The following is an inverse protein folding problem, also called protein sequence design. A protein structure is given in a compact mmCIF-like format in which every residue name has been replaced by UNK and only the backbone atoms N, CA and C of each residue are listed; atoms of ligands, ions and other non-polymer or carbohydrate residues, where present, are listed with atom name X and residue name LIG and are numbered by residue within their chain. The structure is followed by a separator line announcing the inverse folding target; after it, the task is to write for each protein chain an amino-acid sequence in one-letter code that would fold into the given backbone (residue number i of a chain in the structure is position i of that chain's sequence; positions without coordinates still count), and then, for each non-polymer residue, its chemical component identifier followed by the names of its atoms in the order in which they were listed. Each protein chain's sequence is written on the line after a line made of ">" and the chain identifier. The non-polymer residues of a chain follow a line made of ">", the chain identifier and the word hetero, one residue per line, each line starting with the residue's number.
data_IF_371072839190
#
_entry.id   IF_371072839190
#
_cell.length_a   1.000
_cell.length_b   1.000
_cell.length_c   1.000
_cell.angle_alpha   90.00
_cell.angle_beta   90.00
_cell.angle_gamma   90.00
#
_symmetry.space_group_name_H-M   'P 1'
#
loop_
_entity.id
_entity.type
_entity.pdbx_description
1 polymer ?
#
# COMPACT_ATOMS: atom_id res chain seq x y z
N UNK A 1 35.42 -37.68 18.27
CA UNK A 1 33.84 -37.35 17.53
C UNK A 1 33.42 -35.81 18.62
N UNK A 2 34.08 -34.73 18.16
CA UNK A 2 33.38 -33.51 18.55
C UNK A 2 34.24 -32.22 18.33
N UNK A 3 34.68 -31.91 17.22
CA UNK A 3 35.14 -31.24 16.74
C UNK A 3 35.24 -29.96 15.50
N UNK A 4 33.94 -30.02 15.31
CA UNK A 4 33.25 -29.86 13.90
C UNK A 4 31.81 -28.88 13.74
N UNK A 5 31.31 -28.83 15.34
CA UNK A 5 30.14 -27.76 15.46
C UNK A 5 30.18 -26.41 15.34
N UNK A 6 30.92 -25.42 15.44
CA UNK A 6 31.44 -24.31 15.90
C UNK A 6 31.63 -23.70 14.81
N UNK A 7 31.62 -24.12 13.81
CA UNK A 7 32.58 -23.21 12.33
C UNK A 7 31.13 -22.66 11.86
N UNK A 8 29.98 -23.15 12.35
CA UNK A 8 28.59 -22.47 11.25
C UNK A 8 27.92 -21.91 11.73
N UNK A 9 28.30 -20.61 12.83
CA UNK A 9 27.87 -19.59 13.43
C UNK A 9 28.19 -18.39 12.63
N UNK A 10 28.83 -18.29 12.06
CA UNK A 10 30.02 -17.27 11.09
C UNK A 10 28.83 -17.14 9.77
N UNK A 11 28.08 -17.38 9.31
CA UNK A 11 27.89 -17.28 7.64
C UNK A 11 26.23 -16.72 7.49
N UNK A 12 25.48 -15.91 8.44
CA UNK A 12 24.35 -15.90 7.99
C UNK A 12 23.95 -14.13 8.63
N UNK A 13 24.52 -13.77 8.92
CA UNK A 13 24.24 -12.00 8.66
C UNK A 13 24.71 -11.54 7.50
N UNK A 14 23.81 -11.62 6.74
CA UNK A 14 23.65 -11.24 5.22
C UNK A 14 23.07 -9.34 5.38
N UNK A 15 24.22 -8.88 5.76
CA UNK A 15 24.16 -7.03 4.88
C UNK A 15 23.26 -6.81 4.61
N UNK A 16 22.11 -6.68 5.22
CA UNK A 16 20.90 -5.68 4.25
C UNK A 16 21.59 -4.61 5.10
N UNK A 17 22.11 -3.96 3.35
CA UNK A 17 23.18 -3.13 3.09
C UNK A 17 21.86 -1.51 3.23
N UNK A 18 22.08 -0.91 4.61
CA UNK A 18 21.24 0.12 4.76
C UNK A 18 21.23 1.49 3.55
N UNK A 19 20.48 1.49 2.98
CA UNK A 19 20.51 2.18 1.67
C UNK A 19 20.04 3.89 2.17
N UNK A 20 21.55 4.32 2.82
CA UNK A 20 21.37 5.86 2.92
C UNK A 20 20.73 6.65 2.42
N UNK A 21 19.25 6.98 1.79
CA UNK A 21 18.78 7.87 1.10
C UNK A 21 19.32 8.71 1.44
N UNK A 22 20.58 9.91 0.55
CA UNK A 22 20.99 11.57 1.13
C UNK A 22 20.35 12.20 0.60
N UNK A 23 19.09 12.76 1.46
CA UNK A 23 18.13 13.79 0.88
C UNK A 23 19.22 15.16 0.36
N UNK A 24 19.71 15.20 -0.82
CA UNK A 24 20.54 16.11 -1.16
C UNK A 24 21.03 15.96 -2.63
N UNK A 25 19.56 16.55 -3.32
CA UNK A 25 19.56 16.61 -4.58
C UNK A 25 18.22 15.25 -5.42
N UNK A 26 17.85 15.07 -4.31
CA UNK A 26 16.18 14.54 -5.20
C UNK A 26 15.01 15.11 -5.36
N UNK A 27 15.19 16.39 -6.58
CA UNK A 27 14.43 16.62 -7.18
C UNK A 27 14.78 16.24 -9.28
N UNK A 28 14.88 14.91 -9.49
CA UNK A 28 15.01 14.62 -10.94
C UNK A 28 13.19 14.75 -11.00
N UNK A 29 13.36 15.60 -12.11
CA UNK A 29 12.01 16.02 -12.83
C UNK A 29 11.56 15.03 -13.30
N UNK A 30 12.09 13.71 -13.73
CA UNK A 30 11.61 12.47 -14.13
C UNK A 30 11.70 11.97 -13.28
N UNK A 31 10.58 10.81 -13.43
CA UNK A 31 10.18 9.26 -12.62
C UNK A 31 10.73 8.42 -12.42
N UNK A 32 11.04 7.49 -11.80
CA UNK A 32 11.89 6.26 -12.00
C UNK A 32 11.68 5.69 -12.89
N UNK A 33 12.79 4.67 -13.72
CA UNK A 33 12.38 3.67 -14.81
C UNK A 33 11.72 2.68 -13.93
N UNK A 34 10.63 2.12 -15.16
CA UNK A 34 10.35 0.77 -14.31
C UNK A 34 8.63 1.16 -14.34
N UNK A 35 8.18 -0.71 -14.12
CA UNK A 35 6.45 -0.32 -14.04
C UNK A 35 6.33 -0.48 -12.74
N UNK A 36 5.17 0.71 -12.78
CA UNK A 36 4.75 1.33 -11.15
C UNK A 36 3.43 2.30 -11.41
N UNK A 37 2.83 2.10 -10.38
CA UNK A 37 1.10 2.68 -9.85
C UNK A 37 1.44 3.80 -8.89
N UNK A 38 0.70 4.99 -8.77
CA UNK A 38 0.33 5.92 -7.78
C UNK A 38 -0.49 6.20 -7.52
N UNK A 39 -1.48 5.96 -6.00
CA UNK A 39 -2.60 6.48 -6.19
C UNK A 39 -3.21 7.83 -6.92
N UNK A 40 -4.13 7.98 -7.17
CA UNK A 40 -5.14 8.90 -8.35
C UNK A 40 -5.71 9.71 -6.62
N UNK A 41 -4.85 11.18 -7.03
CA UNK A 41 -5.88 12.26 -5.94
C UNK A 41 -6.98 12.98 -6.77
N UNK A 42 -6.28 13.23 -8.01
CA UNK A 42 -7.53 14.09 -8.85
C UNK A 42 -8.30 13.26 -10.07
N UNK A 43 -8.94 14.13 -11.02
CA UNK A 43 -9.48 13.70 -11.97
C UNK A 43 -8.75 12.71 -13.10
N UNK A 44 -7.49 13.32 -13.07
CA UNK A 44 -6.68 12.98 -14.30
C UNK A 44 -5.31 12.33 -13.50
N UNK A 45 -4.56 11.30 -14.52
CA UNK A 45 -3.69 10.72 -14.33
C UNK A 45 -2.56 11.82 -15.11
N UNK A 46 -1.24 11.89 -14.53
CA UNK A 46 -0.05 12.44 -14.94
C UNK A 46 0.11 12.03 -16.03
N UNK A 47 1.33 12.77 -17.45
CA UNK A 47 1.43 12.31 -18.73
C UNK A 47 2.40 11.01 -18.43
N UNK A 48 2.31 10.27 -19.04
CA UNK A 48 2.60 8.92 -19.78
C UNK A 48 2.32 7.95 -18.30
N UNK A 49 1.15 8.34 -17.63
CA UNK A 49 0.13 6.98 -16.49
C UNK A 49 -1.21 7.26 -17.49
N UNK A 50 -1.62 5.83 -17.60
CA UNK A 50 -2.61 5.26 -17.78
C UNK A 50 -3.69 5.37 -16.23
N UNK A 51 -4.76 5.30 -16.16
CA UNK A 51 -5.68 5.15 -15.58
C UNK A 51 -6.30 3.55 -15.35
N UNK A 52 -6.09 2.83 -13.63
CA UNK A 52 -6.59 1.95 -13.65
C UNK A 52 -7.33 1.56 -12.21
N UNK A 53 -8.19 0.89 -12.21
CA UNK A 53 -9.14 0.55 -10.59
C UNK A 53 -8.86 -0.96 -10.17
N UNK A 54 -8.88 -0.66 -9.10
CA UNK A 54 -9.08 -2.16 -8.40
C UNK A 54 -10.35 -1.74 -7.15
N UNK A 55 -10.88 -3.04 -7.04
CA UNK A 55 -12.37 -2.86 -5.93
C UNK A 55 -12.29 -3.97 -5.82
N UNK A 56 -11.81 -3.96 -4.07
CA UNK A 56 -12.53 -5.12 -3.60
C UNK A 56 -13.98 -5.08 -2.67
N UNK A 57 -14.57 -5.76 -2.62
CA UNK A 57 -16.19 -6.03 -1.67
C UNK A 57 -15.94 -7.30 -1.30
N UNK A 58 -15.75 -7.11 0.00
CA UNK A 58 -15.74 -8.08 0.90
C UNK A 58 -16.80 -8.43 1.64
N UNK A 59 -17.51 -9.60 1.87
CA UNK A 59 -18.87 -9.39 2.92
C UNK A 59 -17.82 -9.77 4.03
N UNK A 60 -18.75 -9.45 5.48
CA UNK A 60 -17.94 -9.11 6.43
C UNK A 60 -18.90 -9.13 7.71
N UNK A 61 -18.18 -10.18 8.22
CA UNK A 61 -18.43 -10.42 9.78
C UNK A 61 -18.12 -9.38 10.57
N UNK A 62 -17.90 -8.00 9.94
CA UNK A 62 -18.06 -7.16 11.25
C UNK A 62 -19.49 -6.48 11.54
N UNK A 63 -18.83 -6.46 13.19
CA UNK A 63 -20.25 -6.00 13.94
C UNK A 63 -20.31 -3.93 13.36
N UNK A 64 -21.12 -3.37 12.68
CA UNK A 64 -21.41 -2.32 12.80
C UNK A 64 -20.77 -1.63 14.29
N UNK A 65 -20.18 -0.53 13.99
CA UNK A 65 -19.73 0.38 15.17
C UNK A 65 -18.87 -0.22 16.03
N UNK A 66 -17.83 -1.19 15.76
CA UNK A 66 -17.00 -1.41 16.52
C UNK A 66 -16.06 -0.74 16.38
N UNK A 67 -15.80 0.03 17.75
CA UNK A 67 -14.97 1.05 17.76
C UNK A 67 -13.30 0.86 18.89
N UNK A 68 -12.34 1.39 18.96
CA UNK A 68 -10.96 1.07 19.57
C UNK A 68 -11.28 1.55 21.20
N UNK A 69 -10.65 1.15 22.10
CA UNK A 69 -10.54 1.21 23.31
C UNK A 69 -10.54 2.71 23.65
N UNK A 70 -10.53 3.66 22.17
CA UNK A 70 -11.08 5.15 22.68
C UNK A 70 -11.59 5.32 22.54
N UNK A 71 -12.92 4.36 22.03
CA UNK A 71 -14.14 5.02 20.98
C UNK A 71 -14.56 5.16 19.68
N UNK A 72 -13.03 5.37 18.98
CA UNK A 72 -12.92 5.51 18.01
C UNK A 72 -13.44 4.93 16.89
N UNK A 73 -13.98 4.62 15.53
CA UNK A 73 -14.75 3.76 15.03
C UNK A 73 -13.25 3.00 14.23
N UNK A 74 -13.06 1.77 14.24
CA UNK A 74 -12.24 1.06 13.41
C UNK A 74 -11.97 1.43 12.07
N UNK A 75 -13.17 0.97 11.48
CA UNK A 75 -13.33 1.46 10.09
C UNK A 75 -13.94 3.15 9.75
N UNK A 76 -12.62 3.92 8.92
CA UNK A 76 -13.58 5.09 9.05
C UNK A 76 -14.12 5.15 7.09
N UNK A 77 -15.03 5.86 7.20
CA UNK A 77 -15.98 5.40 5.73
C UNK A 77 -15.48 7.07 5.50
N UNK A 78 -15.06 7.01 3.82
CA UNK A 78 -15.23 8.22 2.93
C UNK A 78 -13.97 8.03 1.82
N UNK A 79 -13.75 9.12 1.40
CA UNK A 79 -13.06 9.21 0.23
C UNK A 79 -12.24 9.83 0.21
N UNK A 80 -10.50 8.83 -0.60
CA UNK A 80 -9.18 10.05 -0.68
C UNK A 80 -8.59 9.89 -2.00
N UNK A 81 -8.78 10.79 -2.84
CA UNK A 81 -9.13 11.68 -3.82
C UNK A 81 -9.89 10.75 -4.56
N UNK A 82 -9.73 9.79 -5.70
CA UNK A 82 -10.91 9.25 -6.37
C UNK A 82 -11.07 7.80 -5.95
N UNK A 83 -9.90 7.73 -4.82
CA UNK A 83 -10.62 6.09 -3.91
C UNK A 83 -11.88 6.30 -3.11
N UNK A 84 -12.14 5.64 -2.66
CA UNK A 84 -13.58 5.19 -1.44
C UNK A 84 -13.17 4.14 -0.66
N UNK A 85 -13.90 4.20 0.63
CA UNK A 85 -14.55 3.13 0.79
C UNK A 85 -15.70 3.40 1.55
N UNK A 86 -16.46 2.68 0.80
CA UNK A 86 -18.51 2.60 1.20
C UNK A 86 -18.78 1.41 2.02
N UNK A 87 -20.00 1.34 2.65
CA UNK A 87 -20.55 0.21 3.12
C UNK A 87 -22.24 0.34 2.44
N UNK A 88 -22.60 -0.74 2.09
CA UNK A 88 -24.10 -1.34 1.70
C UNK A 88 -24.70 -2.04 2.80
N UNK A 89 -25.67 -1.44 3.41
CA UNK A 89 -26.74 -1.80 4.54
C UNK A 89 -27.17 -2.93 4.03
N UNK A 90 -27.81 -2.97 2.66
CA UNK A 90 -28.67 -3.84 2.04
C UNK A 90 -27.93 -5.24 1.87
N UNK A 91 -26.77 -5.18 1.67
CA UNK A 91 -26.01 -6.24 1.06
C UNK A 91 -24.86 -6.76 2.03
N UNK A 92 -24.63 -6.25 3.09
CA UNK A 92 -23.92 -5.87 4.25
C UNK A 92 -22.29 -6.06 3.99
N UNK A 93 -21.76 -5.63 3.11
CA UNK A 93 -20.55 -5.14 2.11
C UNK A 93 -19.80 -4.32 2.33
N UNK A 94 -19.05 -4.51 2.22
CA UNK A 94 -17.96 -2.50 2.89
C UNK A 94 -17.13 -3.35 1.21
N UNK A 95 -17.50 -2.17 0.52
CA UNK A 95 -16.34 -2.00 -0.97
C UNK A 95 -15.37 -0.87 -0.93
N UNK A 96 -14.34 -1.46 -1.20
CA UNK A 96 -13.16 -0.68 -1.18
C UNK A 96 -12.60 -0.52 -2.86
N UNK A 97 -13.32 0.98 -3.54
CA UNK A 97 -12.62 1.52 -4.63
C UNK A 97 -11.30 2.22 -4.70
N UNK A 98 -10.15 1.15 -5.25
CA UNK A 98 -8.73 2.13 -5.19
C UNK A 98 -8.63 2.66 -6.81
N UNK A 99 -8.36 4.09 -6.92
CA UNK A 99 -8.05 4.43 -8.01
C UNK A 99 -6.63 5.05 -8.47
N UNK A 100 -5.83 4.19 -9.02
CA UNK A 100 -4.39 4.70 -9.60
C UNK A 100 -3.92 4.80 -11.06
N UNK A 101 -3.15 5.67 -10.80
CA UNK A 101 -2.25 5.93 -12.17
C UNK A 101 -1.04 5.08 -12.46
N UNK A 102 -1.16 4.01 -13.81
CA UNK A 102 0.03 3.20 -13.44
C UNK A 102 0.60 3.60 -15.16
N UNK A 103 2.09 3.72 -15.21
CA UNK A 103 3.23 3.68 -15.73
C UNK A 103 3.71 2.40 -16.25
N UNK A 104 3.81 2.01 -17.23
CA UNK A 104 4.02 0.40 -18.17
C UNK A 104 5.89 0.58 -18.85
N UNK A 105 6.53 -0.40 -18.63
CA UNK A 105 7.84 -0.08 -19.23
C UNK A 105 7.85 0.35 -20.75
#
# INVERSE_FOLDING_TARGET
>A
MSSLFLLFIIFSLSQAKPSVYSHSNLASSSWPSGAYCIMQAGSSCPPSFSPNELKLSVPEEITPGMTDQSGNGLIRMGRAGSSFLVYSSYDRVYTLGLTFCCKNN
#
